data_IF_254928833257
#
_entry.id   IF_254928833257
#
_cell.length_a   1.000
_cell.length_b   1.000
_cell.length_c   1.000
_cell.angle_alpha   90.00
_cell.angle_beta   90.00
_cell.angle_gamma   90.00
#
_symmetry.space_group_name_H-M   'P 1'
#
loop_
_entity.id
_entity.type
_entity.pdbx_description
1 polymer ?
#
# COMPACT_ATOMS: atom_id res chain seq x y z
N UNK A 1 -4.23 1.97 -17.67
CA UNK A 1 -4.33 0.34 -18.06
C UNK A 1 -4.27 -0.29 -16.73
N UNK A 2 -5.06 -1.70 -17.00
CA UNK A 2 -5.30 -2.35 -15.68
C UNK A 2 -4.14 -3.86 -15.85
N UNK A 3 -4.22 -4.38 -15.16
CA UNK A 3 -2.85 -5.55 -15.40
C UNK A 3 -4.00 -7.02 -16.44
N UNK A 4 -5.24 -6.66 -15.48
CA UNK A 4 -6.29 -8.23 -16.75
C UNK A 4 -6.62 -7.23 -17.73
N UNK A 5 -6.13 -6.62 -18.18
CA UNK A 5 -6.43 -5.73 -19.81
C UNK A 5 -5.64 -6.79 -20.63
N UNK A 6 -6.36 -6.30 -22.37
CA UNK A 6 -5.73 -6.69 -23.06
C UNK A 6 -4.56 -6.14 -23.71
N UNK A 7 -4.67 -4.59 -23.27
CA UNK A 7 -3.62 -3.62 -23.62
C UNK A 7 -1.81 -4.31 -22.61
N UNK A 8 -2.54 -4.48 -21.66
CA UNK A 8 -1.66 -4.87 -20.52
C UNK A 8 -1.03 -6.44 -21.06
N UNK A 9 -1.57 -6.99 -21.66
CA UNK A 9 -1.33 -8.60 -22.04
C UNK A 9 -0.37 -7.97 -23.78
N UNK A 10 -0.35 -7.24 -23.90
CA UNK A 10 0.12 -6.85 -25.43
C UNK A 10 1.96 -5.69 -24.84
N UNK A 11 1.24 -4.87 -23.68
CA UNK A 11 2.52 -3.90 -23.52
C UNK A 11 3.38 -5.02 -22.76
N UNK A 12 3.43 -5.58 -21.80
CA UNK A 12 4.05 -6.21 -20.91
C UNK A 12 5.34 -7.30 -21.58
N UNK A 13 4.75 -7.71 -22.51
CA UNK A 13 5.91 -8.65 -24.07
C UNK A 13 6.35 -7.29 -24.31
N UNK A 14 5.71 -6.51 -25.14
CA UNK A 14 6.87 -5.49 -25.86
C UNK A 14 7.69 -4.72 -24.85
N UNK A 15 7.33 -4.43 -23.97
CA UNK A 15 8.70 -3.67 -22.84
C UNK A 15 9.51 -4.46 -22.19
N UNK A 16 8.96 -5.90 -22.32
CA UNK A 16 10.40 -7.23 -21.47
C UNK A 16 11.15 -7.37 -22.64
N UNK A 17 10.70 -7.27 -23.93
CA UNK A 17 11.63 -7.49 -25.27
C UNK A 17 12.75 -6.59 -24.73
N UNK A 18 11.90 -5.30 -25.34
CA UNK A 18 12.69 -4.20 -25.51
C UNK A 18 13.64 -3.84 -24.49
N UNK A 19 13.45 -4.36 -23.01
CA UNK A 19 14.56 -3.98 -21.93
C UNK A 19 15.51 -4.95 -21.87
N UNK A 20 15.53 -6.21 -22.78
CA UNK A 20 16.56 -7.01 -22.62
C UNK A 20 17.42 -6.99 -24.09
N UNK A 21 16.86 -6.14 -25.05
CA UNK A 21 17.26 -5.67 -26.67
C UNK A 21 18.49 -4.64 -26.23
N UNK A 22 17.59 -3.40 -24.87
CA UNK A 22 18.59 -2.38 -24.87
C UNK A 22 19.99 -2.50 -24.07
N UNK A 23 21.07 -1.43 -24.82
CA UNK A 23 22.57 -1.44 -23.41
C UNK A 23 21.55 -1.06 -21.98
N UNK A 24 22.56 -2.05 -21.32
CA UNK A 24 22.04 -1.68 -19.81
C UNK A 24 21.74 -0.33 -19.02
N UNK A 25 22.49 0.26 -19.58
CA UNK A 25 22.40 2.11 -18.87
C UNK A 25 21.46 2.39 -19.45
N UNK A 26 20.61 2.15 -20.81
CA UNK A 26 19.36 3.08 -21.47
C UNK A 26 18.57 1.97 -20.62
N UNK A 27 18.17 0.79 -19.85
CA UNK A 27 17.38 -0.01 -19.39
C UNK A 27 16.14 0.75 -18.36
N UNK A 28 17.11 1.52 -17.37
CA UNK A 28 16.51 2.45 -16.32
C UNK A 28 15.41 3.27 -17.00
N UNK A 29 15.71 4.32 -17.80
CA UNK A 29 15.00 5.28 -18.61
C UNK A 29 14.40 4.33 -19.76
N UNK A 30 14.06 3.52 -20.41
CA UNK A 30 13.02 2.55 -20.73
C UNK A 30 12.18 2.05 -19.70
N UNK A 31 12.39 1.92 -18.79
CA UNK A 31 11.43 1.49 -17.71
C UNK A 31 10.77 2.60 -16.90
N UNK A 32 11.71 3.60 -17.18
CA UNK A 32 10.86 5.18 -16.80
C UNK A 32 9.38 5.87 -17.49
N UNK A 33 10.08 5.41 -19.19
CA UNK A 33 9.35 5.52 -19.96
C UNK A 33 7.77 5.01 -20.19
N UNK A 34 8.24 3.79 -20.02
CA UNK A 34 6.86 2.37 -19.69
C UNK A 34 6.44 2.53 -18.44
N UNK A 35 6.70 2.97 -17.59
CA UNK A 35 5.97 3.19 -15.98
C UNK A 35 5.11 4.69 -16.33
N UNK A 36 5.75 5.64 -16.99
CA UNK A 36 4.52 6.66 -17.36
C UNK A 36 3.67 6.38 -18.38
N UNK A 37 4.24 6.13 -19.48
CA UNK A 37 3.18 5.44 -20.31
C UNK A 37 1.78 4.43 -19.85
N UNK A 38 2.46 3.69 -18.86
CA UNK A 38 1.49 2.62 -18.21
C UNK A 38 0.47 3.19 -17.47
N UNK A 39 0.70 4.42 -16.30
CA UNK A 39 0.56 5.36 -15.92
C UNK A 39 -0.40 6.50 -16.94
N UNK A 40 -0.15 6.97 -17.77
CA UNK A 40 -0.65 7.92 -18.50
C UNK A 40 -1.83 7.16 -19.62
N UNK A 41 -2.11 5.99 -19.80
CA UNK A 41 -2.54 5.65 -20.49
C UNK A 41 -4.18 5.38 -20.08
N UNK A 42 -4.67 5.58 -18.60
CA UNK A 42 -5.69 5.87 -18.24
C UNK A 42 -5.94 7.31 -17.81
N UNK A 43 -5.47 8.63 -17.68
CA UNK A 43 -5.76 9.77 -17.98
C UNK A 43 -4.18 10.72 -17.88
N UNK A 44 -3.53 11.23 -19.17
CA UNK A 44 -2.60 11.68 -18.89
C UNK A 44 -1.94 13.15 -17.87
N UNK A 45 -3.28 13.42 -17.44
CA UNK A 45 -3.00 14.74 -16.51
C UNK A 45 -2.61 14.10 -15.31
N UNK A 46 -3.17 12.90 -14.47
CA UNK A 46 -2.62 11.98 -13.82
C UNK A 46 -0.67 11.65 -13.84
N UNK A 47 -0.23 11.85 -14.75
CA UNK A 47 1.44 12.04 -15.10
C UNK A 47 1.90 13.17 -14.56
N UNK A 48 1.08 14.16 -14.96
CA UNK A 48 1.65 15.63 -14.37
C UNK A 48 1.80 15.65 -12.54
N UNK A 49 0.48 15.32 -11.87
CA UNK A 49 0.69 14.57 -10.45
C UNK A 49 1.84 13.88 -10.03
N UNK A 50 2.10 12.94 -10.49
CA UNK A 50 3.32 11.49 -10.25
C UNK A 50 4.13 12.56 -10.38
N UNK A 51 4.20 12.95 -11.43
CA UNK A 51 6.05 14.37 -11.58
C UNK A 51 5.93 15.40 -10.58
N UNK A 52 4.88 15.63 -10.03
CA UNK A 52 5.09 16.83 -8.79
C UNK A 52 5.27 16.14 -8.05
N UNK A 53 4.78 15.13 -7.47
CA UNK A 53 5.26 14.41 -5.68
C UNK A 53 6.25 13.65 -5.78
N UNK A 54 6.87 13.48 -7.22
CA UNK A 54 8.31 12.83 -7.91
C UNK A 54 9.31 14.00 -7.35
N UNK A 55 9.20 15.20 -7.92
CA UNK A 55 9.85 16.36 -7.76
C UNK A 55 9.49 17.25 -6.51
N UNK A 56 9.07 17.24 -5.86
CA UNK A 56 8.87 17.71 -4.56
C UNK A 56 9.40 16.72 -3.51
N UNK A 57 9.43 15.08 -3.36
CA UNK A 57 9.90 14.09 -2.97
C UNK A 57 11.58 14.32 -2.85
N UNK A 58 11.78 14.33 -4.34
CA UNK A 58 13.17 13.88 -4.48
C UNK A 58 14.16 15.44 -4.05
N UNK A 59 13.54 16.96 -4.36
CA UNK A 59 13.82 17.95 -4.33
C UNK A 59 14.37 18.30 -2.41
N UNK A 60 13.24 17.75 -1.48
CA UNK A 60 12.71 17.97 0.07
C UNK A 60 14.18 17.07 0.29
N UNK A 61 14.10 15.54 -0.06
CA UNK A 61 15.46 14.80 0.42
C UNK A 61 16.92 15.55 0.18
N UNK A 62 17.04 15.89 -0.95
CA UNK A 62 18.26 16.51 -1.46
C UNK A 62 18.74 17.82 -0.70
N UNK A 63 17.49 18.23 0.01
CA UNK A 63 17.56 19.52 1.05
C UNK A 63 17.96 18.58 2.05
N UNK A 64 17.17 18.49 3.03
CA UNK A 64 17.24 16.90 3.85
C UNK A 64 18.45 16.71 4.19
N UNK A 65 19.39 16.03 3.40
CA UNK A 65 20.93 15.41 3.28
C UNK A 65 21.76 16.83 2.96
N UNK A 66 21.60 18.27 2.69
CA UNK A 66 22.58 18.86 2.35
C UNK A 66 22.54 19.92 3.67
N UNK A 67 21.78 19.48 4.39
CA UNK A 67 21.41 19.55 6.25
C UNK A 67 22.42 19.18 7.19
N UNK A 68 22.28 17.70 6.84
CA UNK A 68 23.08 17.17 7.97
C UNK A 68 24.78 17.28 7.86
N UNK A 69 25.45 17.99 6.82
CA UNK A 69 26.34 18.03 7.05
C UNK A 69 26.80 19.55 7.57
N UNK A 70 25.85 20.28 8.36
CA UNK A 70 26.21 21.41 9.26
C UNK A 70 25.46 21.23 10.25
N UNK A 71 26.52 21.74 11.63
CA UNK A 71 26.38 21.15 12.64
C UNK A 71 25.05 22.19 13.30
N UNK A 72 24.74 22.19 14.63
CA UNK A 72 23.59 22.91 15.60
C UNK A 72 22.27 23.59 15.13
N UNK A 73 22.10 24.76 14.98
CA UNK A 73 20.30 24.90 14.83
C UNK A 73 19.99 24.73 13.53
N UNK A 74 20.41 23.59 12.98
CA UNK A 74 20.01 22.86 11.98
C UNK A 74 18.76 22.13 12.06
N UNK A 75 19.07 21.05 13.23
CA UNK A 75 17.95 19.97 13.67
C UNK A 75 16.43 20.51 13.26
N UNK A 76 16.20 21.62 14.04
CA UNK A 76 15.16 22.24 14.25
C UNK A 76 14.66 22.56 12.37
N UNK A 77 15.37 23.24 11.93
CA UNK A 77 15.39 23.14 10.36
C UNK A 77 14.77 22.33 9.41
N UNK A 78 15.71 21.55 9.51
CA UNK A 78 15.70 19.95 9.30
C UNK A 78 14.13 19.38 9.18
N UNK A 79 13.60 19.28 10.74
CA UNK A 79 12.06 18.80 10.78
C UNK A 79 10.78 20.01 10.41
N UNK A 80 11.64 20.94 10.17
CA UNK A 80 10.27 22.10 9.76
C UNK A 80 10.19 21.52 8.19
N UNK A 81 11.50 21.54 7.16
CA UNK A 81 11.55 21.06 5.71
C UNK A 81 10.30 19.91 6.00
N UNK A 82 10.99 18.60 6.53
CA UNK A 82 10.38 17.44 6.65
C UNK A 82 8.48 17.53 6.76
N UNK A 83 7.99 18.28 7.61
CA UNK A 83 6.92 18.61 8.27
C UNK A 83 5.76 19.05 7.03
N UNK A 84 6.84 20.49 6.21
CA UNK A 84 6.29 21.22 5.27
C UNK A 84 6.20 20.26 3.94
N UNK A 85 6.97 19.20 3.64
CA UNK A 85 7.00 18.46 2.59
C UNK A 85 5.87 17.03 2.91
N UNK A 86 5.71 16.20 3.87
CA UNK A 86 4.79 15.57 4.19
C UNK A 86 3.85 16.20 4.43
N UNK A 87 2.95 17.55 4.76
CA UNK A 87 1.90 18.41 4.58
C UNK A 87 2.06 18.62 3.31
N UNK A 88 3.03 19.38 2.49
CA UNK A 88 2.40 19.30 1.13
C UNK A 88 1.63 18.05 0.22
N UNK A 89 2.49 16.86 0.30
CA UNK A 89 2.28 15.32 -0.35
C UNK A 89 1.24 14.97 0.45
N UNK A 90 1.03 15.31 1.60
CA UNK A 90 -0.34 14.33 2.43
C UNK A 90 -2.04 15.33 1.94
N UNK A 91 -1.30 16.72 1.99
CA UNK A 91 -2.65 17.35 1.31
C UNK A 91 -3.27 17.47 -0.02
N UNK A 92 -2.28 17.19 -0.91
CA UNK A 92 -2.59 16.87 -2.28
C UNK A 92 -3.16 15.46 -2.40
N UNK A 93 -2.85 14.33 -2.03
CA UNK A 93 -3.75 13.37 -1.79
C UNK A 93 -5.12 13.66 -0.74
N UNK A 94 -4.42 14.76 0.16
CA UNK A 94 -6.14 14.77 0.89
C UNK A 94 -7.04 16.07 -0.47
N UNK A 95 -6.62 16.62 -0.41
CA UNK A 95 -7.41 17.10 -1.92
C UNK A 95 -8.15 16.96 -2.72
N UNK A 96 -7.53 15.29 -3.28
CA UNK A 96 -7.92 14.55 -4.39
C UNK A 96 -8.97 13.15 -3.88
N UNK A 97 -8.39 12.82 -2.86
CA UNK A 97 -8.97 11.99 -1.79
C UNK A 97 -10.05 12.32 -0.43
N UNK A 98 -10.22 13.47 -0.05
CA UNK A 98 -10.75 13.65 1.31
C UNK A 98 -11.74 14.75 1.12
N UNK A 99 -11.64 15.42 0.18
CA UNK A 99 -12.33 16.94 0.00
C UNK A 99 -13.47 16.41 -0.08
N UNK A 100 -14.13 15.77 -0.50
CA UNK A 100 -16.03 15.22 -1.32
C UNK A 100 -16.35 15.07 0.78
N UNK A 101 -15.68 13.61 1.10
CA UNK A 101 -16.03 13.11 2.59
C UNK A 101 -15.98 14.63 3.53
N UNK A 102 -15.19 15.16 3.22
CA UNK A 102 -15.18 16.51 4.21
C UNK A 102 -16.02 17.71 3.61
N UNK A 103 -16.69 17.63 2.86
CA UNK A 103 -18.05 18.67 2.25
C UNK A 103 -19.34 17.84 2.83
N UNK A 104 -18.91 16.92 2.43
CA UNK A 104 -19.98 15.63 3.09
C UNK A 104 -20.60 14.93 4.48
N UNK A 105 -19.30 15.15 4.97
CA UNK A 105 -19.83 15.77 6.33
C UNK A 105 -19.98 16.88 7.26
N UNK A 106 -19.16 17.96 6.53
CA UNK A 106 -20.05 19.46 7.04
C UNK A 106 -21.50 19.47 6.80
N UNK A 107 -21.99 19.19 5.67
CA UNK A 107 -23.14 19.38 4.85
C UNK A 107 -24.24 18.76 5.86
N UNK A 108 -24.03 17.42 6.55
CA UNK A 108 -24.44 16.81 7.84
C UNK A 108 -24.73 17.42 8.73
N UNK A 109 -23.45 18.22 9.00
CA UNK A 109 -23.94 19.13 10.21
C UNK A 109 -24.33 20.38 9.87
N UNK A 110 -24.45 20.91 8.85
CA UNK A 110 -24.81 22.32 8.43
C UNK A 110 -26.61 21.68 8.48
N UNK A 111 -26.95 20.71 8.05
CA UNK A 111 -28.13 20.54 8.17
C UNK A 111 -28.91 20.04 9.14
N UNK A 112 -28.51 19.59 10.36
CA UNK A 112 -28.77 19.65 11.96
C UNK A 112 -28.95 21.34 12.34
N UNK A 113 -27.69 22.08 11.56
CA UNK A 113 -28.63 23.58 12.00
C UNK A 113 -29.56 24.36 11.22
N UNK A 114 -29.73 23.63 10.24
CA UNK A 114 -30.73 24.30 9.22
C UNK A 114 -29.92 25.31 8.55
N UNK A 115 -28.55 24.86 8.59
CA UNK A 115 -27.82 26.08 7.57
C UNK A 115 -28.05 25.76 6.00
N UNK A 116 -27.96 26.49 4.79
CA UNK A 116 -28.04 25.93 3.54
C UNK A 116 -26.88 24.79 3.18
N UNK A 117 -26.84 24.08 2.35
CA UNK A 117 -25.28 23.03 1.95
C UNK A 117 -24.13 23.90 1.51
N UNK A 118 -23.03 23.78 1.53
CA UNK A 118 -22.02 24.39 0.74
C UNK A 118 -21.78 23.45 -0.32
N UNK A 119 -22.50 24.07 -1.78
CA UNK A 119 -22.24 23.23 -3.13
C UNK A 119 -20.82 23.98 -3.76
N UNK A 120 -20.03 22.96 -3.88
CA UNK A 120 -19.14 22.96 -4.61
C UNK A 120 -19.05 21.77 -5.36
N UNK A 121 -19.03 22.30 -7.10
CA UNK A 121 -19.06 20.93 -7.94
C UNK A 121 -17.61 20.40 -8.23
N UNK A 122 -17.37 19.13 -6.87
CA UNK A 122 -16.27 18.64 -6.79
C UNK A 122 -16.43 17.19 -7.64
N UNK A 123 -16.05 17.88 -9.19
CA UNK A 123 -15.91 16.37 -9.99
C UNK A 123 -14.49 16.48 -10.05
N UNK A 124 -13.78 15.66 -9.49
CA UNK A 124 -12.31 15.45 -9.89
C UNK A 124 -11.96 14.11 -9.22
N UNK A 125 -12.18 13.03 -10.64
CA UNK A 125 -11.83 11.89 -10.66
C UNK A 125 -10.09 11.53 -9.70
N UNK A 126 -10.53 10.97 -8.95
CA UNK A 126 -9.28 9.98 -8.04
C UNK A 126 -8.51 9.85 -8.93
N UNK A 127 -7.03 10.19 -9.25
CA UNK A 127 -6.16 9.37 -9.43
C UNK A 127 -5.78 8.04 -9.21
N UNK A 128 -5.55 7.34 -9.98
CA UNK A 128 -5.70 5.93 -9.53
C UNK A 128 -3.76 5.48 -9.04
N UNK A 129 -3.92 4.96 -7.85
CA UNK A 129 -2.72 4.18 -7.34
C UNK A 129 -1.77 6.05 -6.77
N UNK A 130 -2.90 7.01 -6.52
CA UNK A 130 -2.27 7.93 -5.70
C UNK A 130 -1.68 7.85 -4.12
N UNK A 131 -2.61 6.71 -3.79
CA UNK A 131 -2.72 6.42 -2.27
C UNK A 131 -0.99 5.97 -2.25
N UNK A 132 -0.52 4.87 -2.96
CA UNK A 132 0.56 4.01 -3.00
C UNK A 132 1.87 5.09 -3.73
N UNK A 133 1.60 6.04 -4.50
CA UNK A 133 2.87 6.17 -4.94
C UNK A 133 3.29 7.45 -3.75
N UNK A 134 2.32 8.26 -2.71
CA UNK A 134 2.51 9.19 -2.07
C UNK A 134 2.94 8.18 -1.20
N UNK A 135 2.79 7.13 -0.51
CA UNK A 135 3.36 6.20 0.97
C UNK A 135 5.13 5.96 0.41
N UNK A 136 5.15 5.75 -0.90
CA UNK A 136 6.39 5.25 -1.54
C UNK A 136 7.71 6.29 -1.32
N UNK A 137 6.68 7.62 -1.76
CA UNK A 137 7.42 8.73 -1.77
C UNK A 137 7.81 9.42 -0.68
N UNK A 138 6.59 9.31 0.66
CA UNK A 138 7.07 10.04 1.62
C UNK A 138 7.71 8.41 2.45
N UNK A 139 7.66 7.43 2.52
CA UNK A 139 8.65 6.30 3.38
C UNK A 139 10.32 6.59 2.84
N UNK A 140 10.38 7.06 1.67
CA UNK A 140 11.65 7.49 1.17
C UNK A 140 11.96 8.99 1.83
N UNK A 141 11.44 9.77 1.81
CA UNK A 141 11.61 10.78 2.70
C UNK A 141 11.63 11.01 4.03
N UNK A 142 10.94 10.14 4.79
CA UNK A 142 11.46 10.11 6.06
C UNK A 142 12.41 9.49 6.11
N UNK A 143 12.86 8.15 5.42
CA UNK A 143 14.04 7.27 5.87
C UNK A 143 15.30 8.15 5.44
N UNK A 144 15.24 9.24 4.54
CA UNK A 144 16.67 10.29 4.40
C UNK A 144 16.79 10.86 5.42
N UNK A 145 15.48 11.93 6.02
CA UNK A 145 15.64 12.26 7.09
C UNK A 145 15.62 11.47 8.61
N UNK A 146 15.64 10.38 8.46
CA UNK A 146 16.35 9.49 9.62
C UNK A 146 17.46 8.69 9.04
N UNK A 147 18.22 9.16 8.62
CA UNK A 147 19.21 8.35 7.87
C UNK A 147 19.68 7.38 7.29
N UNK A 148 18.47 6.58 7.38
CA UNK A 148 18.30 5.16 6.95
C UNK A 148 18.79 5.00 5.40
N UNK A 149 18.48 6.09 4.36
CA UNK A 149 18.38 5.77 2.80
C UNK A 149 19.65 7.22 2.97
N UNK A 150 20.63 7.20 2.12
CA UNK A 150 20.95 8.27 1.66
C UNK A 150 20.05 8.89 0.10
N UNK A 151 19.89 10.48 0.20
CA UNK A 151 19.63 11.04 -1.17
C UNK A 151 19.86 10.73 -2.35
N UNK A 152 18.71 10.39 -3.02
CA UNK A 152 19.22 9.90 -4.37
C UNK A 152 19.83 10.99 -5.37
N UNK A 153 20.83 10.75 -5.65
CA UNK A 153 21.28 12.03 -6.80
C UNK A 153 20.69 11.98 -8.25
N UNK A 154 20.53 10.99 -8.72
CA UNK A 154 19.96 10.71 -10.05
C UNK A 154 18.23 11.01 -10.03
N UNK A 155 17.86 11.88 -10.59
CA UNK A 155 16.31 11.89 -10.82
C UNK A 155 15.73 11.46 -11.64
N UNK A 156 16.18 10.49 -12.90
CA UNK A 156 15.42 9.20 -13.57
C UNK A 156 15.20 8.06 -12.67
N UNK A 157 16.13 7.63 -12.04
CA UNK A 157 16.25 6.81 -11.26
C UNK A 157 15.45 7.13 -10.18
N UNK A 158 14.97 7.99 -9.29
CA UNK A 158 14.10 8.20 -8.35
C UNK A 158 12.79 8.35 -8.94
N UNK A 159 12.55 8.81 -9.97
CA UNK A 159 10.95 8.99 -10.84
C UNK A 159 10.72 7.74 -11.10
N UNK A 160 11.86 6.43 -11.32
CA UNK A 160 11.70 5.12 -11.63
C UNK A 160 11.58 4.28 -10.67
N UNK A 161 12.10 4.72 -9.48
CA UNK A 161 11.47 4.34 -7.75
C UNK A 161 9.92 4.57 -7.16
N UNK A 162 9.16 5.98 -7.71
CA UNK A 162 8.16 6.00 -7.59
C UNK A 162 7.15 5.38 -8.07
N UNK A 163 7.47 5.86 -10.17
CA UNK A 163 6.51 5.44 -10.74
C UNK A 163 6.78 4.10 -11.37
N UNK A 164 7.30 2.78 -10.74
CA UNK A 164 7.85 1.51 -11.11
C UNK A 164 6.42 0.99 -11.72
N UNK A 165 5.86 0.76 -13.15
CA UNK A 165 4.77 -0.01 -13.45
C UNK A 165 4.00 -1.08 -12.35
N UNK A 166 4.98 -2.12 -12.53
CA UNK A 166 4.41 -3.17 -11.51
C UNK A 166 4.07 -2.92 -10.20
N UNK A 167 4.24 -1.87 -9.57
CA UNK A 167 4.10 -1.53 -7.76
C UNK A 167 3.19 -0.53 -8.08
N UNK A 168 2.92 0.77 -9.21
CA UNK A 168 2.02 1.77 -9.02
C UNK A 168 0.83 1.59 -8.87
N UNK A 169 -0.02 0.94 -8.69
CA UNK A 169 -1.35 0.86 -9.25
C UNK A 169 -1.99 0.12 -7.51
N UNK A 170 -1.67 -1.69 -7.65
CA UNK A 170 -1.91 -2.20 -6.27
C UNK A 170 -0.43 -2.95 -5.82
N UNK A 171 0.42 -2.68 -6.55
CA UNK A 171 1.59 -3.69 -6.05
C UNK A 171 2.69 -3.17 -4.32
N UNK A 172 2.83 -4.10 -4.24
CA UNK A 172 3.39 -3.67 -2.62
C UNK A 172 4.18 -2.49 -2.38
N UNK A 173 4.32 -1.60 -1.16
CA UNK A 173 4.54 -0.72 -0.82
C UNK A 173 5.52 -0.60 -1.00
N UNK A 174 6.89 -0.68 -1.64
CA UNK A 174 8.09 -0.19 -1.81
C UNK A 174 9.19 0.47 -1.16
N UNK A 175 9.89 -0.26 -0.73
CA UNK A 175 11.10 0.94 0.35
C UNK A 175 12.22 1.38 -0.88
N UNK A 176 12.62 2.58 -0.18
CA UNK A 176 14.31 2.95 -0.32
C UNK A 176 15.06 1.86 -0.49
N UNK A 177 15.33 1.35 0.70
CA UNK A 177 15.97 0.03 1.20
C UNK A 177 16.20 -1.15 0.29
N UNK A 178 14.93 -1.06 -0.35
CA UNK A 178 14.62 -2.49 -1.31
C UNK A 178 14.77 -2.18 -2.68
N UNK A 179 13.77 -1.94 -3.36
CA UNK A 179 13.89 -1.50 -4.87
C UNK A 179 14.54 -0.29 -5.13
N UNK A 180 14.89 0.68 -4.58
CA UNK A 180 15.59 1.89 -5.29
C UNK A 180 17.07 0.97 -5.13
N UNK A 181 17.41 0.45 -4.26
CA UNK A 181 18.74 -0.23 -3.67
C UNK A 181 19.11 -0.98 -4.72
N UNK A 182 18.45 -1.93 -5.29
CA UNK A 182 17.94 -2.46 -6.79
C UNK A 182 18.19 -1.68 -7.84
N UNK A 183 17.93 -0.55 -8.04
CA UNK A 183 18.14 0.20 -8.80
C UNK A 183 19.28 1.31 -9.23
N UNK A 184 20.21 0.89 -8.13
CA UNK A 184 21.16 1.76 -7.60
C UNK A 184 22.52 1.11 -8.06
N UNK A 185 22.09 -0.20 -8.08
CA UNK A 185 23.33 -1.15 -7.97
C UNK A 185 23.60 -2.01 -9.59
N UNK A 186 24.84 -0.95 -9.86
CA UNK A 186 24.90 -1.44 -11.08
C UNK A 186 25.88 -2.65 -11.33
N UNK A 187 26.37 -3.37 -10.27
CA UNK A 187 27.02 -4.58 -10.57
C UNK A 187 26.00 -5.70 -10.80
N UNK A 188 24.62 -5.34 -10.20
CA UNK A 188 23.90 -6.44 -10.61
C UNK A 188 23.46 -6.50 -12.53
N UNK A 189 23.97 -7.13 -13.22
CA UNK A 189 23.60 -7.36 -14.27
C UNK A 189 22.49 -8.05 -14.69
N UNK A 190 21.51 -7.05 -14.88
CA UNK A 190 19.77 -8.19 -15.33
C UNK A 190 20.09 -8.93 -16.63
N UNK A 191 20.85 -9.71 -16.72
CA UNK A 191 20.88 -10.63 -18.11
C UNK A 191 19.36 -11.43 -17.96
N UNK A 192 19.59 -11.99 -19.32
CA UNK A 192 18.28 -12.43 -19.46
C UNK A 192 18.74 -14.18 -18.66
N UNK A 193 18.09 -14.23 -18.14
CA UNK A 193 17.57 -15.69 -17.08
C UNK A 193 16.14 -16.09 -17.71
N UNK A 194 16.22 -17.35 -17.86
CA UNK A 194 15.30 -18.38 -19.06
C UNK A 194 14.15 -18.63 -17.09
N UNK A 195 14.72 -19.30 -16.42
CA UNK A 195 14.29 -20.06 -14.98
C UNK A 195 13.49 -18.84 -14.26
N UNK A 196 14.32 -17.18 -13.83
CA UNK A 196 13.66 -16.21 -13.37
C UNK A 196 12.59 -16.14 -14.48
N UNK A 197 12.55 -16.06 -15.42
CA UNK A 197 11.90 -15.37 -16.47
C UNK A 197 10.60 -16.10 -16.30
N UNK A 198 10.74 -17.84 -17.04
CA UNK A 198 9.59 -18.11 -16.13
C UNK A 198 8.72 -18.55 -15.13
N UNK A 199 9.67 -18.47 -13.83
CA UNK A 199 9.15 -18.08 -12.41
C UNK A 199 8.17 -17.08 -12.61
N UNK A 200 8.73 -15.87 -12.72
CA UNK A 200 8.02 -14.78 -13.49
C UNK A 200 6.39 -14.48 -13.62
N UNK A 201 6.79 -15.38 -14.79
CA UNK A 201 5.57 -15.67 -15.56
C UNK A 201 4.79 -16.56 -14.89
N UNK A 202 5.06 -17.94 -14.26
CA UNK A 202 3.88 -18.67 -13.35
C UNK A 202 3.81 -17.96 -12.73
N UNK A 203 4.36 -16.69 -11.55
CA UNK A 203 3.56 -16.17 -10.57
C UNK A 203 2.43 -15.27 -11.14
N UNK A 204 2.54 -14.81 -12.54
CA UNK A 204 2.23 -13.86 -13.06
C UNK A 204 0.71 -14.95 -12.98
N UNK A 205 0.81 -15.84 -14.04
CA UNK A 205 -0.78 -16.89 -14.34
C UNK A 205 -1.04 -16.98 -13.18
N UNK A 206 -0.74 -17.27 -12.22
CA UNK A 206 -1.02 -17.65 -10.89
C UNK A 206 -2.14 -16.95 -9.87
N UNK A 207 -1.60 -15.20 -10.56
CA UNK A 207 -2.17 -13.94 -10.48
C UNK A 207 -3.62 -13.89 -10.79
N UNK A 208 -3.57 -13.97 -12.51
CA UNK A 208 -4.55 -13.48 -13.04
C UNK A 208 -5.39 -15.17 -12.63
N UNK A 209 -5.18 -16.41 -12.91
CA UNK A 209 -6.04 -17.31 -12.33
C UNK A 209 -7.16 -16.90 -10.84
N UNK A 210 -5.94 -16.08 -9.84
CA UNK A 210 -7.04 -15.70 -8.74
C UNK A 210 -8.08 -14.70 -8.73
N UNK A 211 -7.70 -13.79 -9.88
CA UNK A 211 -8.12 -12.85 -10.28
C UNK A 211 -9.69 -12.99 -11.15
N UNK A 212 -9.33 -13.96 -12.47
CA UNK A 212 -10.46 -14.72 -13.16
C UNK A 212 -11.22 -14.92 -12.68
N UNK A 213 -10.41 -16.29 -12.31
CA UNK A 213 -11.33 -17.69 -11.80
C UNK A 213 -12.19 -17.64 -10.80
N UNK A 214 -11.10 -17.22 -9.63
CA UNK A 214 -11.67 -17.13 -8.10
C UNK A 214 -12.28 -15.69 -8.05
N UNK A 215 -11.64 -14.42 -7.93
CA UNK A 215 -12.33 -13.64 -7.14
C UNK A 215 -13.68 -12.94 -7.61
N UNK A 216 -13.21 -12.81 -9.31
CA UNK A 216 -14.75 -12.01 -9.96
C UNK A 216 -16.10 -13.17 -9.92
N UNK A 217 -15.74 -14.29 -10.01
CA UNK A 217 -16.74 -15.40 -10.03
C UNK A 217 -17.36 -15.45 -8.64
N UNK A 218 -16.38 -15.07 -7.33
CA UNK A 218 -17.09 -15.41 -5.99
C UNK A 218 -17.86 -14.08 -5.84
N UNK A 219 -17.40 -13.11 -6.45
CA UNK A 219 -17.65 -11.41 -6.10
C UNK A 219 -18.84 -10.94 -6.46
N UNK A 220 -19.71 -12.08 -7.77
CA UNK A 220 -21.11 -12.38 -7.99
C UNK A 220 -21.95 -12.53 -6.99
N UNK A 221 -21.63 -13.66 -6.13
CA UNK A 221 -22.40 -13.82 -4.36
C UNK A 221 -22.53 -13.42 -4.04
N UNK A 222 -20.95 -12.15 -3.42
CA UNK A 222 -21.32 -11.50 -2.24
C UNK A 222 -22.23 -10.32 -2.90
N UNK A 223 -21.68 -10.11 -3.92
CA UNK A 223 -22.80 -8.55 -4.77
C UNK A 223 -24.00 -8.70 -4.28
N UNK A 224 -24.32 -9.91 -5.30
CA UNK A 224 -26.16 -10.64 -5.02
C UNK A 224 -26.59 -10.38 -3.68
N UNK A 225 -25.76 -10.70 -2.48
CA UNK A 225 -26.25 -11.23 -1.26
C UNK A 225 -26.26 -9.46 -0.51
N UNK A 226 -24.93 -8.77 -0.90
CA UNK A 226 -25.42 -7.42 -0.35
C UNK A 226 -25.96 -6.98 -0.50
N UNK A 227 -26.07 -6.89 -2.03
CA UNK A 227 -27.00 -5.84 -2.89
C UNK A 227 -28.60 -5.84 -2.21
N UNK A 228 -29.45 -7.13 -2.16
CA UNK A 228 -30.26 -6.97 -1.56
C UNK A 228 -30.64 -8.58 -0.36
N UNK A 229 -29.64 -7.42 1.01
CA UNK A 229 -30.00 -8.67 1.83
C UNK A 229 -30.86 -9.18 2.97
N UNK A 230 -32.03 -8.34 2.45
CA UNK A 230 -33.60 -8.45 2.56
C UNK A 230 -34.35 -9.86 2.36
N UNK A 231 -33.52 -10.18 0.88
CA UNK A 231 -34.05 -11.25 -0.13
C UNK A 231 -33.13 -12.48 0.51
N UNK A 232 -32.29 -12.51 1.29
CA UNK A 232 -31.81 -13.77 1.72
C UNK A 232 -31.56 -13.76 3.13
N UNK A 233 -31.84 -15.30 3.68
CA UNK A 233 -32.03 -16.10 5.17
C UNK A 233 -30.46 -15.94 5.60
N UNK A 234 -30.41 -16.08 7.03
CA UNK A 234 -28.67 -16.45 7.80
C UNK A 234 -28.28 -17.11 7.23
N UNK A 235 -28.77 -18.33 6.31
CA UNK A 235 -27.49 -18.89 5.85
C UNK A 235 -27.17 -18.43 4.37
N UNK A 236 -27.77 -17.80 3.89
CA UNK A 236 -27.19 -16.71 2.22
C UNK A 236 -26.55 -15.75 3.09
N UNK A 237 -26.93 -14.92 3.89
CA UNK A 237 -25.72 -14.07 4.24
C UNK A 237 -24.56 -14.69 4.72
N UNK A 238 -24.55 -15.13 5.41
CA UNK A 238 -23.60 -16.12 6.20
C UNK A 238 -22.27 -16.59 4.73
N UNK A 239 -23.19 -17.12 3.58
CA UNK A 239 -22.18 -17.71 2.54
C UNK A 239 -21.60 -16.27 1.74
N UNK A 240 -22.37 -15.42 1.75
CA UNK A 240 -22.26 -13.82 1.07
C UNK A 240 -20.92 -13.34 1.74
N UNK A 241 -21.07 -13.67 3.43
CA UNK A 241 -19.38 -13.07 4.05
C UNK A 241 -18.99 -13.98 3.92
N UNK A 242 -18.77 -14.93 3.89
CA UNK A 242 -17.61 -16.00 3.38
C UNK A 242 -17.01 -15.26 2.07
N UNK A 243 -18.10 -15.42 1.13
CA UNK A 243 -17.46 -15.24 -0.32
C UNK A 243 -17.04 -13.72 -0.33
N UNK A 244 -17.17 -12.59 0.16
CA UNK A 244 -16.54 -11.62 0.60
C UNK A 244 -15.57 -11.79 0.95
N UNK A 245 -14.98 -11.84 2.19
CA UNK A 245 -13.97 -13.02 2.39
C UNK A 245 -13.22 -13.29 1.52
N UNK A 246 -13.28 -14.51 0.84
CA UNK A 246 -12.62 -14.66 -0.20
C UNK A 246 -12.33 -14.13 -1.16
N UNK A 247 -13.30 -13.50 -1.92
CA UNK A 247 -12.98 -11.87 -2.66
C UNK A 247 -11.78 -11.20 -2.80
N UNK A 248 -12.17 -10.67 -1.32
CA UNK A 248 -11.23 -9.52 -0.97
C UNK A 248 -10.39 -9.99 -0.88
N UNK A 249 -9.44 -11.20 -0.76
CA UNK A 249 -7.95 -11.64 -0.71
C UNK A 249 -8.01 -11.98 -1.76
N UNK A 250 -8.37 -13.12 -2.47
CA UNK A 250 -7.64 -12.81 -3.85
C UNK A 250 -7.91 -12.48 -4.71
N UNK A 251 -8.61 -11.23 -5.03
CA UNK A 251 -8.21 -9.96 -5.55
C UNK A 251 -7.74 -9.21 -5.46
N UNK A 252 -6.96 -8.79 -4.19
CA UNK A 252 -6.41 -7.92 -4.10
C UNK A 252 -4.40 -8.57 -4.18
N UNK A 253 -4.75 -9.87 -3.31
CA UNK A 253 -3.43 -10.76 -3.86
C UNK A 253 -3.16 -10.99 -4.81
N UNK A 254 -4.36 -11.32 -5.80
CA UNK A 254 -4.21 -11.26 -7.35
C UNK A 254 -2.97 -9.95 -8.32
N UNK A 255 -3.85 -9.66 -7.63
CA UNK A 255 -2.83 -7.80 -8.04
C UNK A 255 -1.24 -8.14 -7.82
N UNK A 256 -1.23 -8.30 -6.39
CA UNK A 256 0.25 -8.35 -5.76
C UNK A 256 1.09 -9.33 -6.54
N UNK A 257 0.90 -10.48 -6.95
CA UNK A 257 1.16 -11.26 -7.53
C UNK A 257 1.58 -11.14 -8.63
N UNK A 258 0.49 -10.38 -9.65
CA UNK A 258 1.33 -9.94 -11.24
C UNK A 258 2.17 -9.04 -11.46
N UNK A 259 2.06 -7.93 -9.97
CA UNK A 259 3.24 -6.67 -9.93
C UNK A 259 4.34 -7.73 -9.47
N UNK A 260 4.23 -8.31 -8.35
CA UNK A 260 5.94 -9.78 -8.08
C UNK A 260 6.41 -9.79 -9.60
N UNK A 261 5.32 -10.97 -9.76
CA UNK A 261 5.94 -11.74 -11.51
C UNK A 261 6.19 -11.01 -12.19
N UNK A 262 5.51 -9.66 -12.83
CA UNK A 262 6.24 -8.72 -13.59
C UNK A 262 7.45 -8.17 -13.33
N UNK A 263 7.96 -7.52 -11.75
CA UNK A 263 8.99 -7.45 -11.41
C UNK A 263 10.23 -8.19 -11.70
N UNK A 264 9.17 -9.50 -11.08
CA UNK A 264 10.48 -11.06 -10.86
C UNK A 264 11.18 -10.99 -12.62
N UNK A 265 10.23 -11.00 -13.62
CA UNK A 265 10.90 -11.00 -15.16
C UNK A 265 11.91 -10.18 -15.33
N UNK A 266 11.86 -9.01 -15.26
CA UNK A 266 12.53 -7.58 -15.34
C UNK A 266 14.06 -8.04 -14.20
N UNK A 267 13.42 -8.61 -13.02
CA UNK A 267 14.94 -8.74 -12.62
C UNK A 267 14.79 -7.78 -10.89
N UNK A 268 13.83 -7.89 -10.65
CA UNK A 268 13.71 -6.84 -9.20
C UNK A 268 12.72 -7.91 -8.88
N UNK A 269 13.37 -7.73 -7.36
CA UNK A 269 12.81 -8.09 -6.47
C UNK A 269 12.02 -7.59 -5.25
N UNK A 270 10.20 -7.83 -5.44
CA UNK A 270 9.42 -6.73 -4.44
C UNK A 270 9.15 -7.47 -3.35
N UNK A 271 8.63 -6.47 -2.49
CA UNK A 271 7.99 -6.73 -0.89
C UNK A 271 6.70 -8.20 -1.34
N UNK A 272 6.48 -9.08 -0.85
CA UNK A 272 5.52 -9.90 -0.17
C UNK A 272 4.18 -9.05 0.39
N UNK A 273 2.99 -9.07 -0.40
CA UNK A 273 2.00 -8.41 0.04
C UNK A 273 0.57 -9.53 1.49
N UNK A 274 1.47 -10.53 0.72
CA UNK A 274 0.55 -11.72 1.69
C UNK A 274 1.09 -13.24 1.80
N UNK A 275 0.80 -13.68 3.22
CA UNK A 275 1.68 -14.95 3.55
C UNK A 275 0.48 -15.39 4.19
N UNK A 276 -0.25 -16.33 3.52
CA UNK A 276 -1.68 -17.45 3.98
C UNK A 276 -2.63 -16.25 5.21
N UNK A 277 -3.33 -15.39 5.12
CA UNK A 277 -3.58 -14.48 6.39
C UNK A 277 -4.69 -15.66 6.84
N UNK A 278 -5.52 -16.01 5.87
CA UNK A 278 -6.27 -16.74 6.71
C UNK A 278 -6.12 -17.94 7.55
N UNK A 279 -4.96 -18.65 7.64
CA UNK A 279 -4.32 -19.36 8.20
C UNK A 279 -3.49 -18.60 9.95
N UNK A 280 -3.43 -17.09 9.81
CA UNK A 280 -3.27 -16.84 11.08
C UNK A 280 -3.84 -17.04 13.07
N UNK A 281 -3.50 -17.12 13.67
CA UNK A 281 -4.04 -17.77 14.81
C UNK A 281 -3.89 -16.45 16.21
N UNK A 282 -3.78 -15.25 15.02
CA UNK A 282 -4.27 -13.89 16.18
C UNK A 282 -4.58 -13.07 15.01
N UNK A 283 -5.27 -12.16 15.55
CA UNK A 283 -5.20 -10.44 14.89
C UNK A 283 -3.93 -9.77 14.89
N UNK A 284 -2.87 -9.82 15.67
CA UNK A 284 -1.70 -9.79 15.18
C UNK A 284 -1.24 -9.89 14.46
N UNK A 285 -1.15 -11.92 14.45
CA UNK A 285 -0.33 -12.34 13.04
C UNK A 285 -0.95 -12.45 11.86
N UNK A 286 -2.53 -12.52 12.17
CA UNK A 286 -3.29 -11.65 10.64
C UNK A 286 -2.16 -10.26 9.58
N UNK A 287 -2.25 -9.46 10.60
CA UNK A 287 -2.06 -8.51 10.33
C UNK A 287 -0.44 -8.34 9.66
N UNK A 288 0.71 -9.18 10.14
CA UNK A 288 2.00 -9.81 9.65
C UNK A 288 1.94 -10.19 8.58
N UNK A 289 0.49 -11.24 7.80
CA UNK A 289 0.28 -11.88 6.77
C UNK A 289 -0.35 -11.12 5.87
N UNK A 290 -1.27 -10.11 6.04
CA UNK A 290 -2.33 -9.40 5.26
C UNK A 290 -1.59 -8.18 5.01
N UNK A 291 -1.65 -7.23 4.03
CA UNK A 291 -1.08 -6.45 3.08
C UNK A 291 -0.13 -5.49 4.19
N UNK A 292 1.28 -6.91 3.84
CA UNK A 292 2.68 -6.76 4.50
C UNK A 292 3.17 -5.21 4.14
N UNK A 293 3.15 -4.98 2.92
CA UNK A 293 4.24 -3.80 2.67
C UNK A 293 3.24 -2.11 3.18
N UNK A 294 1.64 -2.41 3.56
CA UNK A 294 1.27 -1.36 4.33
C UNK A 294 1.16 -1.14 5.80
N UNK A 295 1.32 -2.57 6.10
CA UNK A 295 1.31 -2.72 7.71
C UNK A 295 2.70 -2.72 8.60
N UNK A 296 3.69 -2.90 7.59
CA UNK A 296 5.29 -2.33 7.46
C UNK A 296 5.26 -1.29 7.90
N UNK A 297 4.54 -0.33 6.85
CA UNK A 297 4.60 1.31 6.69
C UNK A 297 4.10 1.91 7.44
N UNK A 298 2.64 1.75 8.22
CA UNK A 298 1.94 1.97 9.20
C UNK A 298 3.03 1.90 10.56
N UNK A 299 3.73 0.63 11.17
CA UNK A 299 4.25 0.82 12.13
C UNK A 299 5.35 1.43 11.88
N UNK A 300 6.28 1.38 11.22
CA UNK A 300 7.54 2.44 11.17
C UNK A 300 7.80 3.74 11.03
N UNK A 301 6.49 4.39 10.23
CA UNK A 301 6.31 5.76 9.95
C UNK A 301 4.57 6.45 11.35
N UNK A 302 3.87 5.53 10.96
CA UNK A 302 3.23 6.26 11.89
C UNK A 302 3.24 5.95 13.59
N UNK A 303 2.98 4.22 13.48
CA UNK A 303 3.04 3.94 14.91
C UNK A 303 4.76 3.93 16.36
N UNK A 304 5.36 3.84 14.97
CA UNK A 304 7.05 4.26 15.90
C UNK A 304 7.29 5.20 15.88
N UNK A 305 6.80 6.14 15.03
CA UNK A 305 7.17 7.71 14.83
C UNK A 305 6.27 8.38 16.37
N UNK A 306 4.95 8.08 17.08
CA UNK A 306 4.33 8.16 18.29
C UNK A 306 4.67 7.77 19.31
N UNK A 307 6.17 7.02 19.23
CA UNK A 307 6.62 6.08 20.61
C UNK A 307 6.46 5.07 20.65
N UNK A 308 5.92 4.23 19.86
CA UNK A 308 5.68 2.93 19.47
C UNK A 308 5.57 1.78 21.06
N UNK A 309 5.80 1.23 21.31
CA UNK A 309 6.16 0.32 22.50
C UNK A 309 6.67 1.18 23.57
N UNK A 310 7.34 1.95 23.33
CA UNK A 310 8.63 2.55 24.49
C UNK A 310 7.99 4.02 25.34
N UNK A 311 6.42 3.89 25.29
CA UNK A 311 5.42 4.60 26.71
C UNK A 311 4.72 3.72 26.98
N UNK A 312 4.17 4.93 27.78
CA UNK A 312 2.89 4.13 28.99
C UNK A 312 1.72 3.19 28.40
N UNK A 313 1.35 2.07 28.87
CA UNK A 313 0.38 1.52 28.44
C UNK A 313 -0.90 1.98 27.70
N UNK A 314 -1.37 2.99 28.64
CA UNK A 314 -2.71 3.93 27.62
C UNK A 314 -1.87 4.79 26.56
N UNK A 315 -1.09 5.17 26.49
CA UNK A 315 -0.33 5.93 25.79
C UNK A 315 0.12 4.92 24.44
N UNK A 316 0.61 3.53 24.32
CA UNK A 316 0.10 2.34 23.78
C UNK A 316 -0.72 1.86 23.19
N UNK A 317 -1.92 2.13 23.66
CA UNK A 317 -3.44 2.14 23.19
C UNK A 317 -3.38 3.05 22.17
N UNK A 318 -3.57 4.21 22.32
CA UNK A 318 -3.59 5.21 21.84
C UNK A 318 -3.00 4.87 20.68
N UNK A 319 -2.01 4.95 20.19
CA UNK A 319 -0.59 4.52 19.11
C UNK A 319 -1.41 3.30 17.74
N UNK A 320 -1.95 2.02 19.01
CA UNK A 320 -2.50 1.37 17.94
C UNK A 320 -3.82 1.92 17.51
N UNK A 321 -4.48 2.28 18.38
CA UNK A 321 -6.45 2.48 17.66
C UNK A 321 -5.64 4.23 16.54
N UNK A 322 -4.91 4.85 16.75
CA UNK A 322 -4.56 6.22 15.53
C UNK A 322 -4.44 5.30 14.59
N UNK A 323 -3.13 4.55 14.57
CA UNK A 323 -2.68 3.79 13.50
C UNK A 323 -3.18 3.02 12.50
N UNK A 324 -4.21 1.92 13.22
CA UNK A 324 -5.24 1.21 12.46
C UNK A 324 -7.08 2.61 11.73
N UNK A 325 -7.01 3.42 12.61
CA UNK A 325 -8.00 4.38 12.05
C UNK A 325 -6.95 5.17 10.65
N UNK A 326 -5.87 5.39 11.05
CA UNK A 326 -5.08 5.58 9.88
C UNK A 326 -5.06 5.05 8.44
N UNK A 327 -5.42 3.69 8.98
CA UNK A 327 -4.93 2.36 8.14
C UNK A 327 -6.62 2.83 7.25
N UNK A 328 -7.55 2.87 8.00
CA UNK A 328 -9.23 2.63 7.52
C UNK A 328 -9.31 3.79 6.84
N UNK A 329 -8.65 5.34 7.09
CA UNK A 329 -8.61 6.73 6.30
C UNK A 329 -7.90 6.36 4.90
N UNK A 330 -6.58 5.87 4.96
CA UNK A 330 -5.93 5.54 4.08
C UNK A 330 -6.76 4.19 2.54
N UNK A 331 -8.25 3.67 3.70
CA UNK A 331 -8.48 2.56 2.48
C UNK A 331 -9.50 3.48 2.09
N UNK A 332 -10.30 4.17 2.50
CA UNK A 332 -11.50 5.00 2.30
C UNK A 332 -11.41 6.50 2.84
N UNK A 333 -12.08 7.11 2.20
CA UNK A 333 -12.90 8.64 2.74
C UNK A 333 -14.10 8.29 3.13
N UNK A 334 -14.52 7.50 3.98
CA UNK A 334 -15.94 7.06 4.50
C UNK A 334 -15.55 7.01 6.63
N UNK A 335 -16.79 7.15 6.74
CA UNK A 335 -16.94 7.04 8.21
C UNK A 335 -16.73 5.55 8.21
N UNK A 336 -17.70 4.58 7.35
CA UNK A 336 -16.98 2.86 7.69
C UNK A 336 -15.59 2.44 7.52
N UNK A 337 -15.06 3.07 6.90
CA UNK A 337 -13.43 2.52 7.20
C UNK A 337 -13.35 3.77 8.25
N UNK A 338 -13.31 4.12 8.67
CA UNK A 338 -12.58 4.57 10.02
C UNK A 338 -13.20 3.75 11.24
N UNK A 339 -14.28 3.65 10.99
CA UNK A 339 -14.81 2.48 11.98
C UNK A 339 -14.18 1.59 12.17
N UNK A 340 -14.17 0.88 11.00
CA UNK A 340 -13.23 -0.56 10.66
C UNK A 340 -11.93 -0.57 11.47
N UNK A 341 -11.35 0.88 11.12
CA UNK A 341 -10.05 1.21 11.28
C UNK A 341 -10.13 0.64 12.96
N UNK A 342 -11.08 1.69 13.65
CA UNK A 342 -11.44 1.33 15.01
C UNK A 342 -11.23 0.23 15.80
N UNK A 343 -12.35 -0.62 14.96
CA UNK A 343 -12.67 -1.89 15.66
C UNK A 343 -11.25 -2.80 15.23
N UNK A 344 -10.23 -2.78 14.69
CA UNK A 344 -9.37 -3.84 14.20
C UNK A 344 -8.24 -3.03 15.54
N UNK A 345 -8.11 -1.34 15.86
CA UNK A 345 -7.44 -1.37 16.53
C UNK A 345 -7.55 -1.62 18.32
N UNK A 346 -8.69 -1.83 18.39
CA UNK A 346 -9.60 -2.92 19.61
C UNK A 346 -9.64 -3.76 19.57
N UNK A 347 -9.67 -4.41 18.83
CA UNK A 347 -9.23 -6.28 18.77
C UNK A 347 -7.19 -6.83 18.56
N UNK A 348 -6.81 -5.91 18.06
CA UNK A 348 -5.48 -5.61 18.63
C UNK A 348 -4.89 -5.48 20.28
N UNK A 349 -5.82 -4.01 20.64
CA UNK A 349 -5.44 -3.58 21.73
C UNK A 349 -6.03 -5.09 23.19
N UNK A 350 -7.06 -5.99 22.49
CA UNK A 350 -8.33 -6.91 23.41
C UNK A 350 -6.88 -8.01 23.62
N UNK A 351 -6.64 -8.66 22.45
CA UNK A 351 -5.56 -9.14 22.21
C UNK A 351 -4.44 -9.17 23.00
N UNK A 352 -3.88 -7.95 22.94
CA UNK A 352 -2.64 -7.65 23.97
C UNK A 352 -2.86 -8.40 25.29
N UNK A 353 -4.49 -7.55 25.66
CA UNK A 353 -4.66 -8.06 27.00
C UNK A 353 -5.07 -9.23 27.69
N UNK A 354 -5.60 -10.08 26.56
CA UNK A 354 -6.29 -11.23 27.03
C UNK A 354 -5.06 -12.43 26.59
N UNK A 355 -3.80 -12.00 25.97
CA UNK A 355 -2.40 -13.00 25.78
C UNK A 355 -2.12 -13.63 27.29
N UNK A 356 -2.28 -13.16 28.32
CA UNK A 356 -1.83 -13.11 29.65
C UNK A 356 -2.49 -14.61 29.62
N UNK A 357 -3.82 -14.46 29.65
CA UNK A 357 -5.60 -15.40 30.35
C UNK A 357 -4.82 -16.32 29.35
N UNK A 358 -4.54 -16.25 27.87
CA UNK A 358 -5.30 -17.89 26.70
C UNK A 358 -3.84 -18.46 26.80
N UNK A 359 -2.93 -17.85 27.76
CA UNK A 359 -1.30 -18.86 27.39
C UNK A 359 -1.46 -19.48 29.31
N UNK A 360 -2.08 -19.04 30.44
CA UNK A 360 -2.40 -19.65 31.06
C UNK A 360 -3.24 -20.85 31.01
N UNK A 361 -4.26 -20.58 30.30
CA UNK A 361 -5.55 -21.81 30.06
C UNK A 361 -5.04 -22.27 29.06
N UNK A 362 -3.99 -22.25 28.15
CA UNK A 362 -3.16 -23.04 27.34
C UNK A 362 -2.52 -24.56 28.12
N UNK A 363 -1.52 -23.74 28.75
CA UNK A 363 -0.89 -24.14 30.10
C UNK A 363 -1.86 -25.39 30.82
N UNK A 364 -2.48 -25.14 31.54
CA UNK A 364 -3.76 -26.20 31.91
C UNK A 364 -4.41 -27.32 30.79
N UNK A 365 -4.40 -26.82 30.03
CA UNK A 365 -4.99 -27.85 28.65
C UNK A 365 -4.11 -28.99 28.24
N UNK A 366 -2.58 -28.75 28.52
CA UNK A 366 -1.81 -28.85 28.26
C UNK A 366 -1.61 -28.84 26.64
N UNK A 367 -2.17 -28.06 25.54
CA UNK A 367 -2.74 -27.82 24.51
C UNK A 367 -1.28 -27.19 23.89
N UNK A 368 -0.41 -28.29 22.83
CA UNK A 368 0.47 -27.79 21.76
C UNK A 368 -0.01 -26.42 20.83
N UNK A 369 0.41 -25.70 21.32
CA UNK A 369 0.07 -24.38 20.21
C UNK A 369 0.25 -25.05 18.69
N UNK A 370 0.77 -25.48 18.49
CA UNK A 370 1.26 -26.04 17.07
C UNK A 370 0.15 -27.61 16.52
N UNK A 371 -0.63 -27.78 17.46
CA UNK A 371 -1.56 -28.94 16.93
C UNK A 371 -2.54 -28.61 15.84
N UNK A 372 -2.91 -29.40 15.03
CA UNK A 372 -3.78 -29.02 14.16
C UNK A 372 -5.40 -28.53 14.45
N UNK A 373 -6.01 -29.06 16.02
CA UNK A 373 -6.85 -28.74 16.04
C UNK A 373 -6.78 -27.03 17.40
N UNK A 374 -5.43 -27.00 17.63
CA UNK A 374 -5.39 -25.42 17.81
C UNK A 374 -5.58 -24.25 16.90
N UNK A 375 -5.55 -24.64 15.79
CA UNK A 375 -5.69 -24.32 14.61
C UNK A 375 -7.47 -23.41 14.05
N UNK A 376 -8.22 -24.17 14.78
CA UNK A 376 -9.22 -24.28 14.56
C UNK A 376 -10.55 -24.17 16.11
#
# INVERSE_FOLDING_TARGET
MLFNSIDFLIFFPAVLLVYFIVPHRIRPTWLLLSSYYFYMSWNPVHGILLLAVTAVTYLGARLLQRMDCEQGKKKRNKKIILVAEVIAVIGMLGYFKYTGFFLDSINVVLAKFRIAPVEIEWNIALPIGISFYTLTALGYLIDVYRGKSEAEHNFLRYALFVSFFPQILSGPIERSTNLLRQLRDSSIKRNWNTERIASGFITMLWGFFLKLVIADRIAVIADTTFGRPECYGTFGLMLGAVSYGIQIYCDFSSYSLIALGAAKTLGFDLINNFETPYFAQSVTEFWHRWHISLSTWLRDYVYISMGGNRCSKWHQYWNILVTFMVSGLWHGANWTFLIWGALHGVYQILEKELRPVVRKINGYCHTKTASFGYRF
#
